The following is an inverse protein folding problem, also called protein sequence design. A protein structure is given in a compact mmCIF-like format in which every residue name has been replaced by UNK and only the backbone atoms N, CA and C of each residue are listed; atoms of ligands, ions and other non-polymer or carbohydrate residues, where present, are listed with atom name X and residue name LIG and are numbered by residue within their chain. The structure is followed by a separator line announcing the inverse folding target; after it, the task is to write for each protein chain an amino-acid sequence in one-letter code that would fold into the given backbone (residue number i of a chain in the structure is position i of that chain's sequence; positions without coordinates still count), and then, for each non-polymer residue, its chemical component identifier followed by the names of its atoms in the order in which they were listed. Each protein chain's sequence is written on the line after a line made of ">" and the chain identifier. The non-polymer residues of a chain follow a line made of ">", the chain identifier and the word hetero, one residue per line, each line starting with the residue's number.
data_IF_941358450487
#
_entry.id   IF_941358450487
#
_cell.length_a   1.000
_cell.length_b   1.000
_cell.length_c   1.000
_cell.angle_alpha   90.00
_cell.angle_beta   90.00
_cell.angle_gamma   90.00
#
_symmetry.space_group_name_H-M   'P 1'
#
loop_
_entity.id
_entity.type
_entity.pdbx_description
1 polymer ?
#
# COMPACT_ATOMS: atom_id res chain seq x y z
N UNK A 1 13.04 -15.86 -15.39
CA UNK A 1 12.62 -15.37 -14.18
C UNK A 1 13.22 -14.20 -14.35
N UNK A 2 12.10 -13.20 -13.51
CA UNK A 2 12.51 -11.49 -13.18
C UNK A 2 13.56 -11.56 -12.60
N UNK A 3 14.44 -10.64 -12.93
CA UNK A 3 15.75 -10.25 -11.73
C UNK A 3 15.22 -9.38 -10.40
N UNK A 4 14.00 -8.69 -10.72
CA UNK A 4 13.46 -8.36 -9.34
C UNK A 4 13.18 -9.18 -7.97
N UNK A 5 12.35 -10.78 -8.80
CA UNK A 5 11.88 -11.57 -8.27
C UNK A 5 13.07 -12.43 -7.62
N UNK A 6 14.48 -12.83 -8.37
CA UNK A 6 15.07 -12.84 -7.48
C UNK A 6 15.80 -12.27 -6.94
N UNK A 7 16.16 -10.99 -6.80
CA UNK A 7 16.75 -10.65 -5.41
C UNK A 7 16.05 -10.60 -4.42
N UNK A 8 14.32 -10.31 -4.98
CA UNK A 8 13.17 -10.54 -3.45
C UNK A 8 13.43 -11.60 -2.70
N UNK A 9 13.73 -13.34 -3.31
CA UNK A 9 13.63 -14.03 -2.66
C UNK A 9 14.96 -14.61 -2.39
N UNK A 10 16.03 -14.00 -2.75
CA UNK A 10 17.16 -13.93 -1.90
C UNK A 10 17.78 -13.19 -0.75
N UNK A 11 16.96 -12.05 -1.22
CA UNK A 11 17.28 -10.82 0.11
C UNK A 11 17.81 -11.49 1.70
N UNK A 12 16.75 -12.47 1.97
CA UNK A 12 16.46 -12.87 3.29
C UNK A 12 17.93 -13.81 3.57
N UNK A 13 17.92 -14.62 2.54
CA UNK A 13 19.35 -15.74 2.91
C UNK A 13 20.36 -15.48 2.20
N UNK A 14 20.67 -14.97 1.14
CA UNK A 14 22.02 -14.63 0.60
C UNK A 14 22.35 -12.79 -0.04
N UNK A 15 22.25 -11.99 1.07
CA UNK A 15 21.90 -10.42 1.40
C UNK A 15 22.59 -9.38 0.52
N UNK A 16 24.02 -10.14 0.23
CA UNK A 16 25.22 -10.17 -0.31
C UNK A 16 25.36 -10.14 -2.04
N UNK A 17 24.80 -11.85 -2.14
CA UNK A 17 24.94 -11.83 -3.03
C UNK A 17 23.20 -10.69 -4.13
N UNK A 18 21.80 -10.66 -3.30
CA UNK A 18 21.17 -10.12 -3.72
C UNK A 18 21.25 -8.17 -3.67
N UNK A 19 22.21 -7.79 -2.73
CA UNK A 19 22.97 -6.56 -3.29
C UNK A 19 23.66 -6.75 -4.46
N UNK A 20 24.83 -7.08 -4.66
CA UNK A 20 24.99 -7.08 -5.59
C UNK A 20 24.69 -7.42 -7.51
N UNK A 21 23.49 -7.95 -7.36
CA UNK A 21 22.21 -8.33 -8.43
C UNK A 21 21.51 -7.15 -8.50
N UNK A 22 21.48 -6.62 -7.23
CA UNK A 22 20.49 -5.05 -7.30
C UNK A 22 21.44 -4.15 -8.00
N UNK A 23 22.63 -3.95 -7.07
CA UNK A 23 24.01 -2.72 -8.19
C UNK A 23 23.77 -3.01 -9.20
N UNK A 24 24.64 -4.29 -10.12
CA UNK A 24 24.21 -4.17 -11.52
C UNK A 24 22.58 -4.06 -12.55
N UNK A 25 21.53 -3.87 -11.69
CA UNK A 25 20.24 -3.79 -12.13
C UNK A 25 20.22 -2.24 -12.06
N UNK A 26 20.74 -1.64 -11.25
CA UNK A 26 20.54 -0.35 -11.14
C UNK A 26 20.99 0.37 -11.50
N UNK A 27 22.47 0.30 -12.08
CA UNK A 27 23.77 1.01 -13.19
C UNK A 27 22.89 0.11 -14.22
N UNK A 28 22.22 -0.48 -14.67
CA UNK A 28 21.58 -0.83 -16.07
C UNK A 28 20.82 0.72 -16.20
N UNK A 29 19.63 0.88 -15.19
CA UNK A 29 18.32 0.68 -15.20
C UNK A 29 18.68 2.63 -15.12
N UNK A 30 19.22 3.03 -14.31
CA UNK A 30 19.32 4.56 -13.98
C UNK A 30 20.28 4.98 -14.37
N UNK A 31 20.69 6.37 -14.82
CA UNK A 31 22.01 6.88 -14.90
C UNK A 31 22.69 7.62 -13.94
N UNK A 32 22.69 6.72 -12.93
CA UNK A 32 23.54 7.12 -11.63
C UNK A 32 24.68 6.48 -10.96
N UNK A 33 25.96 7.24 -10.90
CA UNK A 33 27.21 6.78 -10.44
C UNK A 33 26.59 5.89 -8.81
N UNK A 34 26.13 4.84 -9.12
CA UNK A 34 25.86 4.27 -7.68
C UNK A 34 27.33 3.25 -7.57
N UNK A 35 27.20 3.29 -5.96
CA UNK A 35 28.85 2.72 -5.43
C UNK A 35 28.45 1.42 -5.02
N UNK A 36 27.39 1.72 -4.05
CA UNK A 36 26.67 0.82 -2.73
C UNK A 36 25.74 1.07 -2.83
N UNK A 37 24.85 -0.49 -2.55
CA UNK A 37 23.66 -0.79 -2.27
C UNK A 37 23.42 -1.41 -0.96
N UNK A 38 22.43 -1.01 0.32
CA UNK A 38 22.24 -1.73 1.25
C UNK A 38 20.44 -2.49 1.20
N UNK A 39 20.52 -3.60 1.46
CA UNK A 39 19.03 -4.11 1.41
C UNK A 39 18.40 -4.02 2.46
N UNK A 40 17.39 -3.86 2.86
CA UNK A 40 16.75 -3.60 4.35
C UNK A 40 15.08 -3.94 4.14
N UNK A 41 15.45 -5.67 4.22
CA UNK A 41 14.46 -7.13 4.70
C UNK A 41 13.90 -6.72 5.74
N UNK A 42 12.56 -6.46 5.52
CA UNK A 42 11.12 -6.83 6.45
C UNK A 42 10.73 -7.83 6.53
N UNK A 43 10.20 -8.31 7.70
CA UNK A 43 9.43 -9.49 7.83
C UNK A 43 8.24 -9.37 7.14
N UNK A 44 7.49 -8.36 7.02
CA UNK A 44 6.49 -7.81 6.20
C UNK A 44 6.14 -7.40 4.58
N UNK A 45 7.35 -7.57 4.20
CA UNK A 45 7.70 -6.95 2.47
C UNK A 45 7.39 -8.48 1.97
N UNK A 46 6.33 -8.88 1.91
CA UNK A 46 5.50 -10.10 1.04
C UNK A 46 5.82 -9.94 -0.31
N UNK A 47 6.00 -8.53 -1.13
CA UNK A 47 5.86 -8.62 -3.02
C UNK A 47 6.48 -7.02 -2.87
N UNK A 48 7.57 -6.95 -2.03
CA UNK A 48 8.54 -5.75 -2.53
C UNK A 48 9.34 -5.73 -1.21
N UNK A 49 10.59 -4.99 -1.80
CA UNK A 49 11.63 -4.42 -1.47
C UNK A 49 12.48 -3.82 -1.48
N UNK A 50 13.04 -2.87 -0.22
CA UNK A 50 13.58 -1.58 0.19
C UNK A 50 15.20 -1.47 0.41
N UNK A 51 15.04 -0.25 0.43
CA UNK A 51 16.89 -0.05 0.79
C UNK A 51 17.81 1.38 0.19
N UNK A 52 18.39 1.33 0.64
CA UNK A 52 19.58 2.51 0.43
C UNK A 52 20.70 2.55 -0.93
N UNK A 53 20.91 3.66 -1.75
CA UNK A 53 21.90 3.35 -2.35
C UNK A 53 22.95 4.56 -2.05
N UNK A 54 24.01 4.48 -2.32
CA UNK A 54 25.14 5.69 -2.27
C UNK A 54 25.83 5.88 -3.34
N UNK A 55 25.76 6.86 -3.65
CA UNK A 55 26.27 7.49 -5.53
C UNK A 55 27.81 7.52 -4.66
N UNK A 56 28.75 8.41 -5.62
CA UNK A 56 30.21 8.46 -5.80
C UNK A 56 30.19 9.77 -5.34
N UNK A 57 29.79 10.14 -5.21
CA UNK A 57 29.69 11.79 -4.65
C UNK A 57 29.15 11.54 -3.06
N UNK A 58 28.71 10.45 -2.12
CA UNK A 58 28.77 10.63 -1.33
C UNK A 58 27.38 10.43 -1.07
N UNK A 59 26.15 10.98 -1.81
CA UNK A 59 24.60 11.19 -1.13
C UNK A 59 23.84 9.35 -1.25
N UNK A 60 23.37 9.65 -0.40
CA UNK A 60 22.79 8.36 -0.35
C UNK A 60 20.92 8.63 -0.72
N UNK A 61 20.68 7.73 -1.31
CA UNK A 61 19.30 7.92 -1.88
C UNK A 61 18.71 6.57 -1.36
N UNK A 62 17.24 6.39 -1.32
CA UNK A 62 16.32 5.80 -0.58
C UNK A 62 15.65 4.76 -2.15
N UNK A 63 15.65 3.63 -1.96
CA UNK A 63 14.72 3.22 -2.82
C UNK A 63 13.82 2.03 -2.49
N UNK A 64 12.54 2.07 -3.64
CA UNK A 64 11.76 0.67 -3.45
C UNK A 64 11.24 0.48 -4.53
N UNK A 65 10.52 -0.66 -4.68
CA UNK A 65 10.44 -1.83 -5.47
C UNK A 65 9.18 -2.51 -5.31
N UNK A 66 8.08 -2.77 -6.06
CA UNK A 66 7.17 -3.97 -5.75
C UNK A 66 7.35 -4.74 -6.91
N UNK A 67 7.45 -6.24 -6.41
CA UNK A 67 7.61 -7.22 -7.39
C UNK A 67 6.33 -7.57 -8.41
N UNK A 68 5.24 -7.31 -7.85
CA UNK A 68 3.79 -7.42 -8.48
C UNK A 68 3.48 -6.16 -9.80
N UNK A 69 3.49 -7.08 -10.85
CA UNK A 69 3.29 -6.04 -12.01
C UNK A 69 2.02 -5.01 -12.19
N UNK A 70 0.77 -4.91 -11.34
CA UNK A 70 -0.13 -4.43 -11.43
C UNK A 70 -0.55 -3.21 -10.31
N UNK A 71 0.20 -2.97 -9.88
CA UNK A 71 -0.10 -2.23 -8.67
C UNK A 71 0.95 -0.59 -9.30
N UNK A 72 2.10 -0.52 -9.66
CA UNK A 72 3.01 0.38 -9.41
C UNK A 72 2.72 1.54 -10.13
N UNK A 73 1.85 1.75 -11.46
CA UNK A 73 1.41 3.09 -12.28
C UNK A 73 0.69 3.71 -11.48
N UNK A 74 -0.63 3.40 -10.37
CA UNK A 74 -1.41 4.07 -9.75
C UNK A 74 -0.85 4.64 -8.30
N UNK A 75 -0.01 4.22 -7.99
CA UNK A 75 0.87 4.93 -6.78
C UNK A 75 1.12 6.72 -6.91
N UNK A 76 2.12 6.34 -8.45
CA UNK A 76 2.97 7.54 -8.83
C UNK A 76 2.00 8.67 -9.16
N UNK A 77 1.00 8.50 -9.90
CA UNK A 77 -0.26 8.70 -10.60
C UNK A 77 -0.91 9.62 -9.49
N UNK A 78 -1.37 9.24 -8.17
CA UNK A 78 -2.08 9.58 -7.15
C UNK A 78 -0.93 10.73 -6.56
N UNK A 79 0.15 10.12 -6.36
CA UNK A 79 1.46 10.98 -5.40
C UNK A 79 1.41 12.22 -6.54
N UNK A 80 1.66 12.44 -7.39
CA UNK A 80 1.31 13.56 -8.55
C UNK A 80 0.31 14.45 -8.36
N UNK A 81 -1.07 13.68 -8.66
CA UNK A 81 -2.17 14.40 -7.96
C UNK A 81 -1.96 15.28 -6.95
N UNK A 82 -1.37 14.48 -5.93
CA UNK A 82 -1.74 15.18 -4.42
C UNK A 82 -0.73 16.36 -4.32
N UNK A 83 0.63 16.76 -5.05
CA UNK A 83 1.51 17.36 -5.14
C UNK A 83 0.76 18.52 -6.38
N UNK A 84 0.01 17.89 -7.08
CA UNK A 84 -0.53 19.49 -7.93
C UNK A 84 -1.49 19.91 -7.06
N UNK A 85 -1.97 18.83 -6.02
CA UNK A 85 -2.93 19.65 -5.32
C UNK A 85 -2.49 20.42 -3.80
N UNK A 86 -1.47 20.70 -3.91
CA UNK A 86 -0.68 21.36 -2.78
C UNK A 86 -0.43 20.28 -1.64
N UNK A 87 -0.82 19.23 -1.19
CA UNK A 87 -0.51 18.28 -0.28
C UNK A 87 1.31 18.27 -0.43
N UNK A 88 1.52 18.30 0.59
CA UNK A 88 3.47 18.04 1.30
C UNK A 88 3.66 16.87 1.02
N UNK A 89 4.00 16.19 -0.09
CA UNK A 89 3.71 14.70 -0.54
C UNK A 89 5.56 14.68 -1.03
N UNK A 90 5.95 13.52 -0.70
CA UNK A 90 7.35 13.03 -1.10
C UNK A 90 7.37 12.79 -2.69
N UNK A 91 8.09 13.55 -3.30
CA UNK A 91 7.74 12.45 -4.95
C UNK A 91 8.95 12.29 -5.27
N UNK A 92 9.51 11.02 -6.24
CA UNK A 92 10.46 9.80 -6.58
C UNK A 92 11.39 11.08 -7.22
N UNK A 93 13.07 11.03 -7.23
CA UNK A 93 13.54 11.67 -7.71
C UNK A 93 13.74 11.03 -9.09
N UNK A 94 13.57 9.84 -9.23
CA UNK A 94 13.92 8.95 -10.51
C UNK A 94 12.72 8.05 -10.19
N UNK A 95 12.02 7.78 -11.69
CA UNK A 95 11.37 6.56 -11.60
C UNK A 95 11.16 5.69 -12.82
N UNK A 96 11.45 4.16 -13.33
CA UNK A 96 11.04 3.40 -14.16
C UNK A 96 9.83 2.61 -13.65
N UNK A 97 8.96 2.64 -14.81
CA UNK A 97 7.41 1.68 -14.84
C UNK A 97 7.63 0.87 -15.89
N UNK A 98 8.86 0.62 -16.30
CA UNK A 98 8.92 -0.37 -17.21
C UNK A 98 8.74 -2.10 -16.42
N UNK A 99 8.31 -2.59 -17.61
CA UNK A 99 7.62 -4.18 -17.05
C UNK A 99 9.00 -4.95 -16.45
N UNK A 100 9.11 -5.70 -15.31
CA UNK A 100 10.24 -6.15 -14.71
C UNK A 100 11.03 -5.05 -13.78
N UNK A 101 11.32 -3.74 -14.12
CA UNK A 101 12.31 -2.82 -13.68
C UNK A 101 11.13 -1.11 -12.76
N UNK A 102 10.10 -1.91 -12.27
CA UNK A 102 9.64 -1.38 -11.22
C UNK A 102 9.82 -0.78 -10.37
N UNK A 103 11.23 0.78 -10.03
CA UNK A 103 11.62 0.95 -8.89
C UNK A 103 11.51 2.58 -9.17
N UNK A 104 11.74 3.10 -7.33
CA UNK A 104 11.46 4.07 -7.26
C UNK A 104 12.38 4.83 -6.55
N UNK A 105 13.15 6.10 -6.79
CA UNK A 105 14.16 6.34 -6.10
C UNK A 105 13.69 8.27 -5.34
N UNK A 106 13.93 7.81 -4.22
CA UNK A 106 13.97 9.26 -3.16
C UNK A 106 15.03 9.65 -2.59
N UNK A 107 15.07 10.86 -2.33
CA UNK A 107 15.83 11.89 -1.34
C UNK A 107 15.66 10.47 0.39
N UNK A 108 16.69 10.80 0.78
CA UNK A 108 16.74 9.97 2.44
C UNK A 108 15.78 11.26 2.94
N UNK A 109 15.10 10.96 4.08
CA UNK A 109 14.65 12.02 5.06
C UNK A 109 15.23 11.50 6.39
N UNK A 110 16.23 12.24 6.96
CA UNK A 110 16.76 11.78 8.50
C UNK A 110 15.95 12.18 9.46
N UNK A 111 14.78 13.20 9.22
CA UNK A 111 14.13 13.47 10.22
C UNK A 111 13.09 12.53 10.97
N UNK A 112 12.97 12.28 11.72
CA UNK A 112 12.20 11.40 13.11
C UNK A 112 10.59 11.00 12.34
N UNK A 113 10.24 10.26 12.48
CA UNK A 113 8.38 10.09 12.11
C UNK A 113 7.77 10.68 13.16
N UNK A 114 6.76 10.88 13.05
CA UNK A 114 5.53 11.51 14.11
C UNK A 114 5.40 10.48 15.25
N UNK A 115 5.41 9.47 14.62
CA UNK A 115 5.42 8.13 15.78
C UNK A 115 7.14 7.65 16.27
N UNK A 116 7.75 8.22 16.33
CA UNK A 116 9.18 7.86 16.94
C UNK A 116 9.24 9.31 18.24
N UNK A 117 8.79 10.23 17.42
CA UNK A 117 8.81 11.74 18.40
C UNK A 117 7.95 11.33 19.30
N UNK A 118 5.83 10.52 18.90
CA UNK A 118 5.25 10.56 19.83
C UNK A 118 5.81 9.83 21.14
N UNK A 119 6.53 8.53 20.45
CA UNK A 119 6.51 7.67 21.64
C UNK A 119 7.87 7.90 22.39
N UNK A 120 8.71 9.11 22.21
CA UNK A 120 9.80 9.71 22.73
C UNK A 120 9.23 10.44 23.68
N UNK A 121 8.11 11.24 23.52
CA UNK A 121 7.13 12.53 23.87
C UNK A 121 6.60 11.84 25.40
N UNK A 122 5.89 10.56 25.44
CA UNK A 122 5.42 9.44 26.02
C UNK A 122 6.08 9.00 26.87
N UNK A 123 7.18 8.66 26.53
CA UNK A 123 8.57 8.05 27.47
C UNK A 123 9.08 9.07 27.94
N UNK A 124 8.76 10.49 28.04
CA UNK A 124 9.60 11.41 29.08
C UNK A 124 10.33 12.37 28.31
N UNK A 125 10.89 12.16 27.22
CA UNK A 125 11.06 13.62 26.77
C UNK A 125 10.36 14.28 25.84
N UNK A 126 9.31 15.03 26.73
CA UNK A 126 8.78 15.85 26.39
C UNK A 126 9.12 17.50 25.78
N UNK A 127 10.55 17.98 25.55
CA UNK A 127 10.95 19.00 25.30
C UNK A 127 10.00 19.45 24.00
N UNK A 128 10.02 17.89 22.95
CA UNK A 128 9.85 18.25 21.08
C UNK A 128 8.25 18.74 21.53
N UNK A 129 7.28 18.49 22.69
CA UNK A 129 6.03 18.25 22.37
C UNK A 129 5.42 19.85 22.02
N UNK A 130 5.74 20.93 22.31
CA UNK A 130 5.45 22.44 21.66
C UNK A 130 5.69 22.69 20.29
N UNK A 131 6.52 22.08 20.01
CA UNK A 131 7.23 21.88 18.49
C UNK A 131 6.54 21.44 17.86
N UNK A 132 6.21 20.12 17.78
CA UNK A 132 5.74 18.73 17.42
C UNK A 132 3.94 19.23 17.41
N UNK A 133 3.67 19.77 18.20
CA UNK A 133 1.85 20.71 18.26
C UNK A 133 2.26 21.81 17.47
N UNK A 134 2.97 22.54 17.26
CA UNK A 134 2.73 23.77 16.70
C UNK A 134 3.09 22.76 15.11
N UNK A 135 4.00 22.42 14.47
CA UNK A 135 4.09 21.62 13.30
C UNK A 135 2.36 20.74 12.66
N UNK A 136 1.71 20.21 13.74
CA UNK A 136 0.67 19.41 13.47
C UNK A 136 -0.44 20.40 13.66
N UNK A 137 -0.69 21.66 13.90
CA UNK A 137 -1.36 22.55 13.81
C UNK A 137 -1.58 23.23 12.28
N UNK A 138 -0.22 23.57 12.42
CA UNK A 138 0.08 23.75 10.67
C UNK A 138 -0.11 23.08 9.71
N UNK A 139 0.00 21.48 10.02
CA UNK A 139 -0.06 20.89 8.72
C UNK A 139 -1.67 20.58 8.46
N UNK A 140 -2.56 20.59 9.82
CA UNK A 140 -3.86 20.67 10.08
C UNK A 140 -4.65 22.05 9.10
N UNK A 141 -3.69 23.09 9.51
CA UNK A 141 -4.15 24.08 8.39
C UNK A 141 -4.09 23.87 7.23
N UNK A 142 -3.13 23.79 6.75
CA UNK A 142 -2.80 23.62 5.59
C UNK A 142 -3.88 22.32 4.86
N UNK A 143 -3.73 21.26 5.44
CA UNK A 143 -4.78 20.17 4.74
C UNK A 143 -5.98 21.10 4.95
N UNK A 144 -6.84 21.53 5.67
CA UNK A 144 -8.35 22.15 5.67
C UNK A 144 -8.42 22.97 4.83
N UNK A 145 -7.31 24.11 4.54
CA UNK A 145 -7.26 24.83 3.16
C UNK A 145 -7.41 24.24 1.73
N UNK A 146 -6.48 23.03 1.83
CA UNK A 146 -6.90 22.35 0.26
C UNK A 146 -8.16 21.57 0.32
N UNK A 147 -8.73 21.20 1.58
CA UNK A 147 -10.37 20.75 1.17
C UNK A 147 -10.89 21.42 1.07
N UNK A 148 -10.88 22.53 1.26
CA UNK A 148 -11.99 23.79 1.20
C UNK A 148 -12.00 24.28 -0.43
N UNK A 149 -10.64 24.12 -0.72
CA UNK A 149 -10.26 24.65 -1.77
C UNK A 149 -10.24 23.85 -3.39
N UNK A 150 -10.40 22.24 -2.93
CA UNK A 150 -11.00 21.32 -3.59
C UNK A 150 -11.71 20.93 -3.37
N UNK A 151 -13.15 21.31 -2.37
CA UNK A 151 -14.90 20.73 -2.37
C UNK A 151 -14.87 21.00 -3.38
N UNK A 152 -15.50 19.89 -3.65
CA UNK A 152 -17.03 19.78 -4.97
C UNK A 152 -17.85 19.05 -4.22
N UNK A 153 -19.13 19.61 -5.02
CA UNK A 153 -20.02 18.40 -4.73
C UNK A 153 -19.99 17.69 -5.42
N UNK A 154 -19.94 16.21 -5.72
CA UNK A 154 -20.04 15.29 -6.19
C UNK A 154 -21.53 14.39 -5.41
N UNK A 155 -21.84 13.25 -6.56
CA UNK A 155 -22.91 12.60 -6.00
C UNK A 155 -21.79 11.52 -5.19
N UNK A 156 -22.49 11.16 -4.09
CA UNK A 156 -22.07 10.16 -3.56
C UNK A 156 -21.41 8.57 -3.76
N UNK A 157 -21.59 8.13 -4.88
CA UNK A 157 -21.62 7.13 -5.36
C UNK A 157 -20.15 6.81 -6.05
N UNK A 158 -19.78 8.21 -6.69
CA UNK A 158 -18.87 8.16 -7.61
C UNK A 158 -17.57 8.74 -6.42
N UNK A 159 -17.97 9.37 -5.06
CA UNK A 159 -16.92 9.36 -4.71
C UNK A 159 -16.10 8.46 -3.62
N UNK A 160 -14.55 8.43 -4.32
CA UNK A 160 -13.39 7.83 -4.19
C UNK A 160 -13.53 6.98 -2.93
N UNK A 161 -14.17 7.46 -1.71
CA UNK A 161 -14.10 6.33 -0.43
C UNK A 161 -15.18 4.92 -0.82
N UNK A 162 -16.38 5.28 -0.92
CA UNK A 162 -17.23 4.08 -2.03
C UNK A 162 -16.65 3.40 -2.87
N UNK A 163 -16.09 3.90 -4.14
CA UNK A 163 -15.37 2.71 -4.64
C UNK A 163 -14.24 2.20 -4.29
N UNK A 164 -13.63 2.53 -2.90
CA UNK A 164 -12.27 1.85 -2.41
C UNK A 164 -12.95 0.51 -1.70
N UNK A 165 -14.19 0.17 -0.84
CA UNK A 165 -14.79 -0.67 -0.32
C UNK A 165 -15.63 -1.88 -1.50
N UNK A 166 -15.98 -0.67 -2.52
CA UNK A 166 -16.87 -1.37 -3.71
C UNK A 166 -15.47 -2.03 -4.72
N UNK A 167 -14.07 -2.02 -5.00
CA UNK A 167 -13.47 -2.73 -5.49
C UNK A 167 -12.49 -3.26 -4.85
N UNK A 168 -12.62 -3.46 -3.71
CA UNK A 168 -11.92 -4.47 -2.90
C UNK A 168 -12.57 -5.50 -2.18
N UNK A 169 -14.33 -5.26 -1.96
CA UNK A 169 -14.95 -6.48 -1.94
C UNK A 169 -15.30 -7.07 -2.62
N UNK A 170 -16.07 -6.08 -3.90
CA UNK A 170 -17.41 -6.79 -4.80
C UNK A 170 -16.57 -6.90 -6.70
N UNK A 171 -15.11 -5.97 -6.46
CA UNK A 171 -14.56 -5.37 -7.73
C UNK A 171 -13.57 -6.22 -7.77
N UNK A 172 -13.83 -8.05 -7.54
CA UNK A 172 -12.80 -8.72 -7.63
C UNK A 172 -11.61 -9.38 -7.21
N UNK A 173 -11.67 -8.39 -6.46
CA UNK A 173 -9.73 -8.13 -5.78
C UNK A 173 -9.86 -9.31 -4.92
N UNK A 174 -10.75 -9.25 -4.01
CA UNK A 174 -11.10 -10.01 -3.25
C UNK A 174 -10.85 -11.48 -3.31
N UNK A 175 -11.44 -11.95 -4.50
CA UNK A 175 -11.58 -13.11 -4.92
C UNK A 175 -10.53 -13.86 -5.23
N UNK A 176 -9.49 -13.34 -5.80
CA UNK A 176 -7.96 -13.05 -6.40
C UNK A 176 -7.36 -13.37 -5.10
N UNK A 177 -7.45 -12.64 -4.52
CA UNK A 177 -6.44 -13.01 -2.85
C UNK A 177 -7.26 -13.89 -2.13
N UNK A 178 -8.28 -13.98 -1.90
CA UNK A 178 -9.06 -14.86 -0.80
C UNK A 178 -10.36 -16.04 -1.37
N UNK A 179 -9.90 -16.11 -2.82
CA UNK A 179 -10.46 -17.53 -3.66
C UNK A 179 -11.84 -16.95 -3.66
N UNK A 180 -12.85 -17.36 -4.18
CA UNK A 180 -14.00 -17.92 -4.69
C UNK A 180 -15.17 -17.60 -3.73
N UNK A 181 -15.88 -16.11 -3.91
CA UNK A 181 -17.02 -16.05 -3.03
C UNK A 181 -17.82 -16.55 -2.95
N UNK A 182 -19.00 -17.09 -1.70
CA UNK A 182 -19.81 -17.52 -1.66
C UNK A 182 -20.95 -17.39 -2.40
N UNK A 183 -21.32 -19.04 -3.28
CA UNK A 183 -21.83 -19.22 -4.55
C UNK A 183 -21.57 -19.02 -5.83
N UNK A 184 -19.90 -18.89 -5.61
CA UNK A 184 -18.87 -18.92 -7.38
C UNK A 184 -18.66 -20.19 -7.37
N UNK A 185 -18.32 -20.74 -8.57
CA UNK A 185 -17.74 -22.04 -8.99
C UNK A 185 -16.17 -22.00 -9.16
N UNK A 186 -15.61 -20.58 -9.15
CA UNK A 186 -14.14 -20.42 -9.30
C UNK A 186 -13.18 -21.10 -8.14
N UNK A 187 -12.24 -21.79 -8.61
CA UNK A 187 -11.25 -22.41 -7.83
C UNK A 187 -10.93 -21.78 -6.58
N UNK A 188 -10.73 -22.42 -5.34
CA UNK A 188 -10.70 -21.61 -3.90
C UNK A 188 -8.91 -21.40 -4.07
N UNK A 189 -8.64 -20.13 -2.67
CA UNK A 189 -7.48 -20.44 -2.41
C UNK A 189 -6.96 -20.88 -1.36
N UNK A 190 -5.63 -21.51 -0.93
CA UNK A 190 -5.06 -22.58 -0.37
C UNK A 190 -4.82 -21.25 0.90
N UNK A 191 -5.16 -21.38 2.28
CA UNK A 191 -4.60 -20.57 3.09
C UNK A 191 -3.57 -21.77 3.84
N UNK A 192 -2.20 -21.26 4.08
CA UNK A 192 -1.08 -22.06 5.11
C UNK A 192 -1.51 -22.05 6.27
N UNK A 193 -2.33 -22.77 7.53
CA UNK A 193 -2.08 -22.79 8.82
C UNK A 193 -1.38 -23.68 9.62
N UNK A 194 -0.99 -23.68 11.17
CA UNK A 194 0.11 -24.36 11.42
C UNK A 194 0.18 -25.84 11.29
N UNK A 195 -1.44 -26.18 11.33
CA UNK A 195 -1.66 -27.66 10.93
C UNK A 195 -1.72 -28.38 9.30
N UNK A 196 -1.24 -27.37 8.34
CA UNK A 196 -1.41 -27.78 6.85
C UNK A 196 -2.35 -26.54 5.97
N UNK A 197 -2.51 -26.93 4.87
CA UNK A 197 -2.72 -26.39 3.77
C UNK A 197 -4.68 -26.23 4.04
N UNK A 198 -5.56 -25.73 4.06
CA UNK A 198 -6.91 -25.36 4.27
C UNK A 198 -7.37 -24.61 3.19
N UNK A 199 -8.51 -24.63 2.27
CA UNK A 199 -9.08 -23.86 1.55
C UNK A 199 -9.85 -22.82 2.24
N UNK A 200 -9.48 -21.52 1.27
CA UNK A 200 -9.86 -20.36 2.08
C UNK A 200 -11.48 -20.47 2.71
N UNK A 201 -12.49 -21.21 2.05
CA UNK A 201 -13.84 -20.89 2.14
C UNK A 201 -14.22 -21.98 3.29
N UNK A 202 -13.43 -22.59 4.11
CA UNK A 202 -13.35 -22.97 5.17
C UNK A 202 -12.97 -22.43 6.31
N UNK A 203 -11.90 -21.54 6.03
CA UNK A 203 -11.77 -20.64 7.34
C UNK A 203 -12.34 -19.60 7.09
N UNK A 204 -13.10 -19.69 6.64
CA UNK A 204 -14.53 -18.20 6.19
C UNK A 204 -15.40 -18.69 6.91
N UNK A 205 -15.52 -19.68 6.97
CA UNK A 205 -17.15 -20.22 7.52
C UNK A 205 -16.88 -20.90 9.19
N UNK A 206 -15.56 -20.63 9.10
CA UNK A 206 -15.21 -21.05 10.65
C UNK A 206 -15.56 -20.19 11.71
N UNK A 207 -15.82 -20.56 13.11
CA UNK A 207 -16.51 -20.06 13.65
C UNK A 207 -15.11 -19.07 14.89
N UNK A 208 -14.95 -17.88 14.76
CA UNK A 208 -13.91 -17.54 14.81
C UNK A 208 -14.11 -17.03 16.44
N UNK A 209 -12.42 -16.96 17.46
CA UNK A 209 -13.06 -16.62 19.06
C UNK A 209 -11.43 -15.72 18.39
N UNK A 210 -11.18 -14.48 18.53
CA UNK A 210 -10.49 -13.49 18.67
C UNK A 210 -9.67 -13.02 19.78
N UNK A 211 -9.23 -13.12 20.29
CA UNK A 211 -9.00 -12.03 21.67
C UNK A 211 -9.81 -12.63 22.96
N UNK A 212 -10.26 -14.00 22.63
CA UNK A 212 -11.25 -14.14 24.01
C UNK A 212 -13.00 -13.90 23.37
N UNK A 213 -12.94 -12.81 22.52
CA UNK A 213 -14.26 -12.77 21.70
C UNK A 213 -14.68 -13.80 21.03
N UNK A 214 -15.83 -14.60 21.46
CA UNK A 214 -16.25 -15.31 20.21
C UNK A 214 -17.77 -14.33 19.16
N UNK A 215 -17.04 -15.01 18.04
CA UNK A 215 -18.48 -14.10 17.09
C UNK A 215 -19.10 -15.61 16.46
N UNK A 216 -20.23 -15.00 16.29
CA UNK A 216 -21.66 -16.05 15.67
C UNK A 216 -21.48 -16.23 14.50
N UNK A 217 -21.44 -14.97 13.78
CA UNK A 217 -21.11 -15.29 12.28
C UNK A 217 -19.89 -15.24 11.57
N UNK A 218 -19.84 -16.16 10.70
CA UNK A 218 -18.83 -16.51 9.87
C UNK A 218 -18.36 -15.39 8.86
N UNK A 219 -16.93 -15.64 8.42
CA UNK A 219 -16.48 -14.03 7.87
C UNK A 219 -17.23 -13.74 6.46
N UNK A 220 -18.06 -15.29 6.17
CA UNK A 220 -18.50 -14.98 4.35
C UNK A 220 -19.67 -14.49 4.69
N UNK A 221 -20.24 -14.59 5.65
CA UNK A 221 -22.06 -13.61 6.11
C UNK A 221 -21.74 -12.32 5.92
N UNK A 222 -20.40 -12.09 6.67
CA UNK A 222 -20.45 -10.66 6.91
C UNK A 222 -19.63 -9.49 5.12
N UNK A 223 -19.24 -10.69 5.07
CA UNK A 223 -18.48 -10.38 3.66
C UNK A 223 -19.90 -10.19 2.76
N UNK A 224 -20.56 -11.05 2.73
CA UNK A 224 -21.43 -11.27 1.96
C UNK A 224 -22.70 -9.91 2.13
N UNK A 225 -23.21 -9.34 3.72
CA UNK A 225 -23.30 -8.05 4.01
C UNK A 225 -22.55 -7.09 3.46
N UNK A 226 -21.43 -7.00 3.79
CA UNK A 226 -21.03 -5.91 3.23
C UNK A 226 -20.38 -5.80 1.56
N UNK A 227 -20.52 -6.82 0.99
CA UNK A 227 -20.69 -7.02 -0.19
C UNK A 227 -21.81 -5.98 -1.09
N UNK A 228 -22.95 -6.77 -0.36
CA UNK A 228 -24.40 -6.46 -1.06
C UNK A 228 -24.71 -5.01 0.03
N UNK A 229 -23.57 -3.89 0.54
CA UNK A 229 -24.25 -3.01 1.12
C UNK A 229 -23.65 -1.89 0.10
N UNK A 230 -22.22 -2.09 -0.27
CA UNK A 230 -21.37 -1.74 -1.44
C UNK A 230 -22.04 -1.84 -2.29
N UNK A 231 -22.82 -3.38 -2.68
CA UNK A 231 -23.41 -3.06 -4.18
C UNK A 231 -25.00 -2.44 -4.38
N UNK A 232 -25.48 -2.27 -3.23
CA UNK A 232 -26.63 -1.14 -3.15
C UNK A 232 -26.52 0.16 -3.66
N UNK A 233 -25.47 0.41 -3.23
CA UNK A 233 -25.14 1.90 -3.16
C UNK A 233 -24.52 2.49 -5.03
N UNK A 234 -24.41 1.18 -5.21
CA UNK A 234 -23.81 1.24 -6.87
C UNK A 234 -25.39 1.56 -7.78
N UNK A 235 -26.50 0.22 -6.96
CA UNK A 235 -27.57 -0.31 -7.94
C UNK A 235 -28.56 0.93 -7.80
N UNK A 236 -28.61 1.37 -6.60
CA UNK A 236 -29.70 2.57 -6.54
C UNK A 236 -29.94 3.54 -7.48
N UNK A 237 -29.11 3.97 -8.43
CA UNK A 237 -28.79 5.32 -9.29
C UNK A 237 -28.70 4.78 -10.69
N UNK A 238 -28.77 3.36 -10.99
CA UNK A 238 -28.90 2.88 -12.09
C UNK A 238 -30.08 2.91 -12.48
N UNK A 239 -31.03 2.80 -11.86
CA UNK A 239 -32.77 2.73 -12.21
C UNK A 239 -33.20 4.20 -12.31
N UNK A 240 -32.68 5.15 -11.69
CA UNK A 240 -32.73 6.66 -11.73
C UNK A 240 -32.28 7.29 -13.37
N UNK A 241 -31.39 6.53 -13.71
CA UNK A 241 -30.63 7.24 -15.16
C UNK A 241 -31.91 7.37 -16.65
N UNK A 242 -33.24 6.69 -16.43
CA UNK A 242 -34.14 6.42 -17.17
C UNK A 242 -35.60 7.17 -16.86
N UNK A 243 -35.39 8.05 -16.22
CA UNK A 243 -36.96 8.73 -16.06
C UNK A 243 -36.74 10.50 -16.10
N UNK A 244 -36.05 10.66 -16.80
CA UNK A 244 -36.61 12.60 -17.50
C UNK A 244 -37.79 12.24 -18.00
N UNK A 245 -38.70 12.90 -18.01
CA UNK A 245 -39.71 13.98 -19.36
C UNK A 245 -38.48 15.28 -19.97
#
# INVERSE_FOLDING_TARGET
>A
MDILQRIKDTQLTEKAQAEALLLSFLRATFPLDIQFVELRPLAVSLNSFNGFMTLADGKRLFFKTHTEADNVIGEYYNAAMLAQAGYPVIQPLYSSTEAGKQLLIYEVIEAPSVFDLAWEIETGRSEALPALTGAQHAADAQLLQIYLDTLALQESIQAPVHQLFYHRLAGGRFERFYGALPGKTEADTMALLPDGETPMNEVRRARWQINGSRYDEPLDAMIARAAAAASHAKRANGDRAWRRP
#
